data_IF_452817437897
#
_entry.id   IF_452817437897
#
_cell.length_a   1.000
_cell.length_b   1.000
_cell.length_c   1.000
_cell.angle_alpha   90.00
_cell.angle_beta   90.00
_cell.angle_gamma   90.00
#
_symmetry.space_group_name_H-M   'P 1'
#
loop_
_entity.id
_entity.type
_entity.pdbx_description
1 polymer ?
#
# COMPACT_ATOMS: atom_id res chain seq x y z
N UNK A 1 -62.27 0.14 -20.85
CA UNK A 1 -61.45 0.20 -20.09
C UNK A 1 -60.52 0.09 -19.86
N UNK A 2 -59.72 0.61 -19.55
CA UNK A 2 -58.24 0.57 -19.19
C UNK A 2 -57.60 -0.11 -17.58
N UNK A 3 -56.72 -1.07 -18.06
CA UNK A 3 -56.11 -1.50 -16.28
C UNK A 3 -54.92 -1.54 -16.33
N UNK A 4 -53.76 -0.63 -16.27
CA UNK A 4 -52.60 -0.05 -16.09
C UNK A 4 -51.55 -1.24 -15.63
N UNK A 5 -50.65 -1.83 -16.34
CA UNK A 5 -49.51 -2.25 -15.78
C UNK A 5 -49.01 -1.31 -14.39
N UNK A 6 -49.12 -2.04 -12.90
CA UNK A 6 -48.02 -1.61 -12.46
C UNK A 6 -46.53 -2.12 -12.33
N UNK A 7 -45.38 -1.73 -13.21
CA UNK A 7 -44.19 -1.94 -13.02
C UNK A 7 -43.42 -1.58 -12.35
N UNK A 8 -43.22 -1.98 -11.23
CA UNK A 8 -42.30 -1.75 -9.56
C UNK A 8 -41.16 -1.09 -10.40
N UNK A 9 -40.77 0.35 -10.80
CA UNK A 9 -39.42 0.31 -11.10
C UNK A 9 -38.34 0.18 -9.71
N UNK A 10 -37.31 -0.65 -10.00
CA UNK A 10 -35.74 -0.95 -9.28
C UNK A 10 -35.55 0.71 -8.58
N UNK A 11 -34.96 0.40 -7.68
CA UNK A 11 -34.13 1.89 -7.16
C UNK A 11 -33.34 1.68 -8.27
N UNK A 12 -32.64 3.51 -9.05
CA UNK A 12 -31.32 3.28 -9.81
C UNK A 12 -30.02 3.27 -8.69
N UNK A 13 -29.59 2.58 -8.63
CA UNK A 13 -27.78 2.82 -7.69
C UNK A 13 -27.55 3.42 -8.93
N UNK A 14 -26.80 4.98 -8.49
CA UNK A 14 -26.47 5.64 -9.43
C UNK A 14 -25.18 5.35 -10.05
N UNK A 15 -24.93 5.07 -11.70
CA UNK A 15 -23.96 5.07 -11.74
C UNK A 15 -22.56 5.85 -11.67
N UNK A 16 -22.63 7.09 -11.30
CA UNK A 16 -22.08 7.88 -10.62
C UNK A 16 -20.91 7.42 -9.24
N UNK A 17 -21.99 6.75 -8.39
CA UNK A 17 -21.25 6.50 -7.00
C UNK A 17 -20.28 5.14 -7.49
N UNK A 18 -20.37 4.32 -8.71
CA UNK A 18 -19.25 3.54 -8.87
C UNK A 18 -17.54 4.53 -9.15
N UNK A 19 -17.87 4.79 -9.76
CA UNK A 19 -17.00 5.61 -11.03
C UNK A 19 -16.02 6.75 -9.91
N UNK A 20 -16.67 7.32 -8.41
CA UNK A 20 -16.14 8.20 -7.51
C UNK A 20 -15.31 7.02 -6.48
N UNK A 21 -15.86 6.39 -6.25
CA UNK A 21 -14.94 5.00 -5.45
C UNK A 21 -13.68 4.29 -6.50
N UNK A 22 -13.90 4.16 -7.57
CA UNK A 22 -12.94 3.71 -8.51
C UNK A 22 -11.78 4.97 -8.76
N UNK A 23 -12.18 5.86 -8.77
CA UNK A 23 -11.00 6.97 -8.38
C UNK A 23 -10.42 6.88 -7.52
N UNK A 24 -11.59 6.75 -6.51
CA UNK A 24 -10.26 6.88 -5.34
C UNK A 24 -9.74 5.95 -5.08
N UNK A 25 -10.07 4.92 -5.61
CA UNK A 25 -8.98 4.06 -5.32
C UNK A 25 -7.74 3.90 -6.25
N UNK A 26 -7.92 4.78 -7.84
CA UNK A 26 -6.76 5.38 -8.25
C UNK A 26 -5.38 5.91 -7.50
N UNK A 27 -6.39 6.97 -6.61
CA UNK A 27 -5.53 7.94 -6.26
C UNK A 27 -5.09 7.28 -5.05
N UNK A 28 -5.27 6.59 -4.32
CA UNK A 28 -4.72 5.33 -2.94
C UNK A 28 -3.82 4.43 -3.25
N UNK A 29 -3.92 3.97 -4.40
CA UNK A 29 -3.21 3.31 -5.55
C UNK A 29 -1.78 3.93 -5.44
N UNK A 30 -2.26 4.86 -5.79
CA UNK A 30 -0.76 6.27 -6.46
C UNK A 30 -0.18 6.49 -4.99
N UNK A 31 -0.93 6.82 -4.48
CA UNK A 31 -0.51 7.87 -2.84
C UNK A 31 0.48 6.85 -2.34
N UNK A 32 -0.02 5.00 -2.36
CA UNK A 32 0.69 4.19 -1.56
C UNK A 32 1.77 4.08 -2.23
N UNK A 33 1.81 3.83 -3.72
CA UNK A 33 2.98 3.22 -4.25
C UNK A 33 3.59 4.43 -4.33
N UNK A 34 3.69 5.39 -4.65
CA UNK A 34 4.56 6.53 -4.83
C UNK A 34 5.67 7.13 -3.60
N UNK A 35 4.70 6.77 -2.24
CA UNK A 35 4.83 6.72 -0.95
C UNK A 35 6.56 5.60 -1.11
N UNK A 36 6.40 4.28 -1.17
CA UNK A 36 7.03 3.70 -0.87
C UNK A 36 8.02 3.72 -2.18
N UNK A 37 8.42 4.15 -3.19
CA UNK A 37 9.05 4.38 -3.99
C UNK A 37 10.02 5.50 -3.88
N UNK A 38 9.52 6.62 -3.29
CA UNK A 38 10.63 8.19 -2.42
C UNK A 38 11.25 7.28 -0.98
N UNK A 39 10.32 6.34 -0.55
CA UNK A 39 11.31 5.48 0.61
C UNK A 39 12.11 4.96 0.42
N UNK A 40 12.34 3.78 -0.68
CA UNK A 40 13.41 3.22 -1.42
C UNK A 40 14.51 4.27 -2.01
N UNK A 41 13.97 4.75 -2.73
CA UNK A 41 14.71 5.60 -3.41
C UNK A 41 15.79 6.79 -2.67
N UNK A 42 14.87 6.98 -1.38
CA UNK A 42 15.97 7.18 -0.49
C UNK A 42 17.00 6.34 0.15
N UNK A 43 16.85 5.48 0.08
CA UNK A 43 17.49 4.23 1.12
C UNK A 43 18.42 3.78 -0.15
N UNK A 44 18.49 3.81 -1.36
CA UNK A 44 19.27 3.23 -2.10
C UNK A 44 20.38 3.53 -2.20
N UNK A 45 20.52 4.79 -2.35
CA UNK A 45 22.14 5.65 -2.45
C UNK A 45 23.11 5.24 -1.31
N UNK A 46 22.47 5.06 0.02
CA UNK A 46 22.83 4.86 1.58
C UNK A 46 22.15 3.38 1.57
N UNK A 47 22.76 2.07 1.51
CA UNK A 47 22.37 1.01 1.98
C UNK A 47 22.67 0.60 3.31
N UNK A 48 23.58 0.99 3.53
CA UNK A 48 24.80 0.93 5.13
C UNK A 48 23.63 2.29 6.02
N UNK A 49 23.03 2.94 5.91
CA UNK A 49 21.89 4.02 6.47
C UNK A 49 20.57 2.73 6.66
N UNK A 50 20.28 1.77 5.64
CA UNK A 50 18.93 1.03 5.73
C UNK A 50 19.46 0.00 6.84
N UNK A 51 20.76 -0.69 6.88
CA UNK A 51 21.18 -1.82 7.63
C UNK A 51 21.08 -0.99 9.35
N UNK A 52 21.90 0.12 9.86
CA UNK A 52 22.32 0.98 10.81
C UNK A 52 21.10 1.27 11.49
N UNK A 53 19.41 1.86 10.53
CA UNK A 53 18.07 1.75 10.66
C UNK A 53 17.20 0.53 11.22
N UNK A 54 17.48 -0.28 10.80
CA UNK A 54 16.83 -2.32 10.71
C UNK A 54 17.54 -2.38 12.28
N UNK A 55 18.93 -2.64 12.47
CA UNK A 55 19.91 -2.80 13.24
C UNK A 55 19.15 -2.15 14.57
N UNK A 56 18.89 -0.72 14.58
CA UNK A 56 18.67 0.27 15.81
C UNK A 56 17.31 0.12 16.68
N UNK A 57 16.49 -1.23 15.81
CA UNK A 57 15.30 -1.68 16.32
C UNK A 57 15.74 -3.07 17.15
N UNK A 58 16.72 -3.44 17.10
CA UNK A 58 17.26 -4.71 18.32
C UNK A 58 16.48 -6.10 18.23
N UNK A 59 15.43 -5.72 17.35
CA UNK A 59 14.38 -7.15 17.07
C UNK A 59 15.14 -8.32 16.78
N UNK A 60 16.11 -8.09 15.73
CA UNK A 60 16.57 -9.34 14.59
C UNK A 60 18.06 -9.23 15.15
N UNK A 61 18.56 -10.66 14.99
CA UNK A 61 19.85 -10.88 14.85
C UNK A 61 20.58 -10.25 13.82
N UNK A 62 21.88 -10.06 14.45
CA UNK A 62 22.95 -8.86 13.92
C UNK A 62 22.61 -9.26 12.50
N UNK A 63 23.01 -10.82 11.80
CA UNK A 63 23.12 -11.14 10.35
C UNK A 63 21.79 -11.00 9.85
N UNK A 64 20.74 -11.76 10.53
CA UNK A 64 19.44 -10.91 10.13
C UNK A 64 18.80 -9.79 9.52
N UNK A 65 19.12 -8.71 10.39
CA UNK A 65 19.16 -7.31 10.42
C UNK A 65 19.65 -7.20 9.08
N UNK A 66 21.09 -7.12 9.37
CA UNK A 66 22.10 -6.66 7.87
C UNK A 66 21.49 -7.11 6.18
N UNK A 67 20.96 -8.61 6.55
CA UNK A 67 20.02 -9.15 5.21
C UNK A 67 18.50 -8.23 4.62
N UNK A 68 18.14 -7.91 6.15
CA UNK A 68 16.80 -7.30 5.74
C UNK A 68 16.64 -6.09 5.54
N UNK A 69 18.14 -5.27 6.06
CA UNK A 69 17.98 -3.52 5.70
C UNK A 69 18.82 -3.29 4.55
N UNK A 70 19.18 -4.68 3.82
CA UNK A 70 20.02 -4.86 2.61
C UNK A 70 18.78 -5.15 1.27
N UNK A 71 17.98 -6.12 1.65
CA UNK A 71 16.62 -6.09 0.92
C UNK A 71 15.08 -5.52 1.10
N UNK A 72 15.36 -4.62 1.92
CA UNK A 72 14.00 -4.11 2.26
C UNK A 72 13.70 -2.90 1.13
N UNK A 73 15.15 -1.99 0.94
CA UNK A 73 14.88 -1.00 -0.11
C UNK A 73 14.35 -1.34 -1.53
N UNK A 74 14.89 -2.19 -1.64
CA UNK A 74 14.18 -3.56 -3.35
C UNK A 74 12.81 -4.06 -3.27
N UNK A 75 12.31 -4.57 -2.10
CA UNK A 75 10.92 -4.97 -1.82
C UNK A 75 9.74 -3.60 -2.16
N UNK A 76 10.56 -2.67 -1.42
CA UNK A 76 10.00 -1.27 -1.28
C UNK A 76 9.45 -1.05 -2.92
N UNK A 77 10.40 -0.97 -3.18
CA UNK A 77 10.45 -0.41 -4.73
C UNK A 77 9.82 -0.93 -5.93
N UNK A 78 10.16 -2.25 -5.92
CA UNK A 78 9.16 -3.23 -6.89
C UNK A 78 8.05 -2.98 -6.25
N UNK A 79 7.32 -3.74 -5.00
CA UNK A 79 6.01 -3.01 -5.07
C UNK A 79 5.16 -1.71 -5.43
N UNK A 80 5.92 -0.66 -4.75
CA UNK A 80 6.02 0.86 -5.55
C UNK A 80 5.75 0.93 -6.58
N UNK A 81 6.67 0.37 -7.41
CA UNK A 81 6.22 0.75 -9.20
C UNK A 81 5.29 -0.32 -9.61
N UNK A 82 4.91 -1.36 -9.06
CA UNK A 82 3.82 -2.18 -9.29
C UNK A 82 2.10 -1.57 -8.96
N UNK A 83 2.57 -1.01 -7.74
CA UNK A 83 1.40 0.00 -7.42
C UNK A 83 0.97 1.02 -8.49
N UNK A 84 1.98 1.60 -8.37
CA UNK A 84 2.02 2.89 -9.67
C UNK A 84 1.50 2.83 -11.14
N UNK A 85 2.36 1.12 -11.31
CA UNK A 85 1.82 0.75 -12.48
C UNK A 85 0.32 0.00 -12.58
N UNK A 86 -0.19 0.22 -11.97
CA UNK A 86 -1.70 -0.83 -11.58
C UNK A 86 -1.53 -2.14 -12.03
N UNK A 87 -0.50 -2.87 -11.62
CA UNK A 87 -0.33 -4.33 -12.38
C UNK A 87 -0.51 -4.81 -10.44
N UNK A 88 -1.17 -6.13 -11.05
CA UNK A 88 -1.09 -6.84 -9.89
C UNK A 88 -1.95 -6.27 -8.53
N UNK A 89 -2.48 -5.28 -8.29
CA UNK A 89 -2.77 -4.72 -7.49
C UNK A 89 -3.46 -4.84 -6.56
N UNK A 90 -3.67 -5.69 -6.22
CA UNK A 90 -4.30 -6.27 -4.80
C UNK A 90 -3.29 -7.38 -4.19
N UNK A 91 -2.42 -7.82 -5.04
CA UNK A 91 -1.24 -8.51 -4.86
C UNK A 91 -0.39 -7.49 -3.97
N UNK A 92 0.07 -6.61 -4.84
CA UNK A 92 0.93 -5.58 -4.09
C UNK A 92 0.49 -4.99 -3.16
N UNK A 93 -0.82 -4.49 -3.07
CA UNK A 93 -1.42 -4.00 -1.82
C UNK A 93 -1.44 -4.76 -0.73
N UNK A 94 -1.78 -6.37 -0.81
CA UNK A 94 -1.16 -7.28 0.20
C UNK A 94 -0.12 -7.02 0.93
N UNK A 95 0.41 -6.77 -0.09
CA UNK A 95 2.64 -6.90 0.47
C UNK A 95 2.35 -5.83 1.18
N UNK A 96 2.21 -4.60 0.14
CA UNK A 96 2.96 -3.45 0.87
C UNK A 96 2.16 -2.92 2.62
N UNK A 97 0.80 -3.63 2.46
CA UNK A 97 0.24 -3.48 3.80
C UNK A 97 0.50 -4.30 4.64
N UNK A 98 1.20 -5.58 4.41
CA UNK A 98 1.86 -6.60 5.40
C UNK A 98 3.64 -5.79 6.08
N UNK A 99 3.79 -4.87 4.81
CA UNK A 99 4.83 -4.10 5.34
C UNK A 99 4.98 -3.11 6.30
N UNK A 100 3.91 -2.23 6.03
CA UNK A 100 3.23 -1.24 6.74
C UNK A 100 3.15 -1.64 8.19
N UNK A 101 2.46 -3.00 8.20
CA UNK A 101 2.01 -3.76 9.63
C UNK A 101 3.36 -3.92 10.38
N UNK A 102 4.49 -4.24 9.77
CA UNK A 102 5.84 -4.72 10.04
C UNK A 102 6.21 -3.23 10.47
N UNK A 103 6.37 -2.51 9.96
CA UNK A 103 6.69 -0.92 10.30
C UNK A 103 6.25 -0.85 11.64
N UNK A 104 4.87 -1.12 11.64
CA UNK A 104 3.88 0.12 13.11
C UNK A 104 4.52 -0.67 14.06
N UNK A 105 4.72 -2.41 14.34
CA UNK A 105 5.00 -2.93 15.11
C UNK A 105 6.25 -2.77 15.84
N UNK A 106 7.32 -2.84 14.53
CA UNK A 106 8.55 -2.33 14.62
C UNK A 106 9.00 -0.92 15.27
N UNK A 107 8.24 0.36 15.37
CA UNK A 107 8.07 1.63 15.80
C UNK A 107 7.74 1.17 16.90
N UNK A 108 6.20 0.49 17.61
CA UNK A 108 5.51 0.54 18.58
C UNK A 108 6.64 -0.23 19.76
N UNK A 109 7.15 -0.67 19.36
CA UNK A 109 8.24 -1.71 20.14
C UNK A 109 9.29 -0.91 20.41
N UNK A 110 10.12 -0.50 19.31
CA UNK A 110 10.76 0.64 19.82
C UNK A 110 10.96 1.74 20.60
N UNK A 111 9.40 2.35 20.52
CA UNK A 111 8.64 3.18 21.45
C UNK A 111 8.59 3.12 22.85
N UNK A 112 7.98 1.91 22.84
CA UNK A 112 7.62 1.13 23.99
C UNK A 112 8.89 0.83 24.58
N UNK A 113 10.14 0.47 24.33
CA UNK A 113 11.26 0.11 25.08
C UNK A 113 12.03 1.14 25.37
N UNK A 114 11.51 2.58 25.24
CA UNK A 114 12.55 3.96 25.44
C UNK A 114 13.66 3.89 24.71
N UNK A 115 13.57 3.23 23.56
CA UNK A 115 15.13 3.13 22.19
C UNK A 115 14.68 4.99 21.66
N UNK A 116 15.91 4.98 21.61
CA UNK A 116 16.24 7.11 21.14
C UNK A 116 16.50 6.58 19.68
N UNK A 117 15.59 6.38 18.67
CA UNK A 117 16.31 5.95 17.34
C UNK A 117 15.23 6.81 16.40
N UNK A 118 15.38 7.24 15.16
CA UNK A 118 15.54 7.67 13.87
C UNK A 118 14.46 6.27 12.91
N UNK A 119 13.65 6.33 12.81
CA UNK A 119 12.75 4.96 12.41
C UNK A 119 13.45 4.48 11.22
N UNK A 120 13.87 5.76 10.08
CA UNK A 120 14.51 5.12 8.88
C UNK A 120 13.84 5.14 7.95
N UNK A 121 12.52 5.38 7.94
CA UNK A 121 11.54 4.79 6.97
C UNK A 121 11.46 6.00 5.51
N UNK A 122 12.07 6.71 5.60
CA UNK A 122 11.89 7.60 4.58
C UNK A 122 13.60 8.49 4.29
N UNK A 123 14.50 7.04 4.77
CA UNK A 123 15.98 7.41 4.55
C UNK A 123 16.58 8.24 5.88
N UNK A 124 17.91 8.32 5.97
CA UNK A 124 18.47 7.65 7.54
C UNK A 124 18.25 6.75 8.16
N UNK A 125 18.30 6.94 9.38
CA UNK A 125 18.26 6.13 10.96
C UNK A 125 19.06 5.79 11.42
N UNK A 126 18.86 5.37 12.59
CA UNK A 126 19.78 4.74 13.87
C UNK A 126 19.54 5.41 14.89
N UNK A 127 20.03 5.70 16.07
CA UNK A 127 20.76 6.23 17.19
C UNK A 127 20.37 7.73 16.87
N UNK A 128 19.31 8.41 17.88
CA UNK A 128 19.22 9.99 17.73
C UNK A 128 19.37 10.19 19.38
N UNK A 129 19.54 11.91 19.06
CA UNK A 129 19.28 12.46 20.98
C UNK A 129 17.91 12.08 21.36
N UNK A 130 17.59 11.91 22.80
CA UNK A 130 16.91 12.04 23.13
C UNK A 130 15.58 12.90 22.93
N UNK A 131 14.71 13.31 22.61
CA UNK A 131 13.78 14.05 22.24
C UNK A 131 13.24 14.65 20.70
N UNK A 132 14.60 14.06 19.68
CA UNK A 132 14.45 14.31 18.67
C UNK A 132 13.66 12.91 17.66
N UNK A 133 12.88 12.01 18.18
CA UNK A 133 12.27 10.81 17.78
C UNK A 133 11.13 11.50 17.27
N UNK A 134 10.88 10.86 15.75
CA UNK A 134 9.18 11.46 15.00
C UNK A 134 8.19 10.21 15.39
N UNK A 135 8.39 9.20 16.62
CA UNK A 135 7.28 8.24 16.28
C UNK A 135 5.93 8.35 16.20
N UNK A 136 5.24 9.21 17.04
CA UNK A 136 4.01 9.69 16.43
C UNK A 136 3.59 10.06 15.07
N UNK A 137 5.05 10.37 14.21
CA UNK A 137 4.30 11.18 12.92
C UNK A 137 4.75 9.68 12.07
N UNK A 138 5.39 8.77 12.02
CA UNK A 138 6.07 7.65 11.42
C UNK A 138 4.64 6.80 11.38
N UNK A 139 4.49 6.62 13.18
CA UNK A 139 3.06 6.00 13.59
C UNK A 139 1.99 6.05 12.61
N UNK A 140 1.50 7.24 12.47
CA UNK A 140 0.38 7.94 11.56
C UNK A 140 0.49 8.12 10.06
N UNK A 141 1.52 8.30 9.86
CA UNK A 141 1.85 7.99 8.15
C UNK A 141 1.56 6.60 7.83
N UNK A 142 2.11 5.71 8.72
CA UNK A 142 1.93 3.92 8.00
C UNK A 142 0.66 3.36 8.58
N UNK A 143 -0.01 3.87 9.56
CA UNK A 143 -1.48 3.49 9.69
C UNK A 143 -2.43 4.30 8.51
N UNK A 144 -1.85 5.77 8.25
CA UNK A 144 -2.73 5.93 7.00
C UNK A 144 -2.62 5.12 5.78
N UNK A 145 -1.50 4.67 5.19
CA UNK A 145 -0.86 3.69 4.14
C UNK A 145 -1.41 2.42 4.31
N UNK A 146 -1.00 2.05 5.50
CA UNK A 146 -2.05 0.72 6.09
C UNK A 146 -3.33 0.87 5.49
N UNK A 147 -4.41 1.47 5.86
CA UNK A 147 -5.94 2.01 5.34
C UNK A 147 -6.05 2.01 3.90
N UNK A 148 -4.74 2.94 3.43
CA UNK A 148 -4.87 2.88 2.20
C UNK A 148 -4.98 1.60 1.42
N UNK A 149 -3.86 0.83 1.94
CA UNK A 149 -3.89 -0.59 1.46
C UNK A 149 -5.12 -1.91 1.77
N UNK A 150 -5.54 -1.62 2.68
CA UNK A 150 -6.64 -2.04 3.03
C UNK A 150 -8.29 -2.23 2.48
N UNK A 151 -7.71 -0.76 2.33
CA UNK A 151 -9.33 -0.48 0.96
C UNK A 151 -9.08 -1.31 -0.11
N UNK A 152 -7.74 -0.69 -1.01
CA UNK A 152 -7.05 -1.62 -2.26
C UNK A 152 -7.74 -3.15 -2.24
N UNK A 153 -6.86 -3.82 -1.42
CA UNK A 153 -7.36 -5.16 -0.84
C UNK A 153 -8.89 -5.68 -1.05
N UNK A 154 -9.91 -4.87 0.10
CA UNK A 154 -11.30 -4.94 -0.36
C UNK A 154 -11.76 -4.47 -1.64
N UNK A 155 -11.47 -3.67 -2.00
CA UNK A 155 -11.81 -2.73 -3.33
C UNK A 155 -10.60 -2.60 -4.37
N UNK A 156 -10.16 -3.76 -5.14
CA UNK A 156 -9.20 -3.67 -6.01
C UNK A 156 -9.44 -3.51 -7.33
N UNK A 157 -10.73 -2.42 -7.82
CA UNK A 157 -11.10 -1.75 -8.93
C UNK A 157 -10.86 -0.43 -8.86
N UNK A 158 -9.63 -0.32 -9.59
CA UNK A 158 -9.05 0.89 -10.30
C UNK A 158 -9.08 1.40 -11.53
N UNK A 159 -9.76 2.82 -11.49
CA UNK A 159 -9.36 3.10 -12.69
C UNK A 159 -8.19 3.26 -13.30
N UNK A 160 -7.87 2.68 -14.49
CA UNK A 160 -6.50 3.13 -15.08
C UNK A 160 -5.48 1.87 -15.08
N UNK A 161 -6.00 0.86 -14.50
CA UNK A 161 -4.91 -0.47 -14.22
C UNK A 161 -4.66 -0.65 -15.05
N UNK A 162 -3.22 -0.68 -15.58
CA UNK A 162 -2.71 -1.40 -17.03
C UNK A 162 -2.94 -3.00 -16.90
N UNK A 163 -2.81 -3.71 -15.84
CA UNK A 163 -3.23 -4.69 -15.60
C UNK A 163 -4.97 -5.10 -16.57
N UNK A 164 -5.98 -3.94 -16.67
CA UNK A 164 -7.22 -4.06 -17.34
C UNK A 164 -6.83 -3.62 -18.71
N UNK A 165 -5.76 -3.26 -19.29
CA UNK A 165 -5.39 -2.94 -20.59
C UNK A 165 -4.62 -4.83 -21.54
N UNK A 166 -3.58 -4.94 -20.60
CA UNK A 166 -3.29 -6.20 -20.91
C UNK A 166 -4.09 -7.68 -20.64
N UNK A 167 -4.65 -7.78 -19.52
CA UNK A 167 -5.61 -8.82 -19.65
C UNK A 167 -7.37 -8.23 -19.54
N UNK A 168 -7.49 -8.17 -21.24
CA UNK A 168 -9.29 -7.60 -21.48
C UNK A 168 -9.65 -9.43 -21.08
N UNK A 169 -9.22 -10.52 -21.12
CA UNK A 169 -10.43 -11.74 -21.63
C UNK A 169 -10.57 -12.37 -20.52
N UNK A 170 -10.08 -12.28 -19.08
CA UNK A 170 -10.51 -13.08 -17.62
C UNK A 170 -11.63 -12.74 -16.82
N UNK A 171 -12.24 -11.39 -17.64
CA UNK A 171 -13.30 -10.20 -17.02
C UNK A 171 -15.39 -10.42 -17.49
N UNK A 172 -15.14 -11.65 -18.58
CA UNK A 172 -16.11 -11.48 -19.52
C UNK A 172 -17.07 -12.98 -19.19
N UNK A 173 -17.58 -13.09 -18.39
CA UNK A 173 -18.33 -14.34 -17.77
C UNK A 173 -20.16 -14.09 -19.03
N UNK A 174 -19.88 -13.01 -19.49
CA UNK A 174 -21.41 -12.74 -19.82
C UNK A 174 -21.98 -12.26 -21.24
N UNK A 175 -21.20 -13.53 -22.31
CA UNK A 175 -21.61 -12.97 -23.97
C UNK A 175 -22.07 -14.71 -23.91
N UNK A 176 -23.20 -15.29 -23.68
CA UNK A 176 -24.54 -16.06 -23.69
C UNK A 176 -25.45 -15.21 -23.85
N UNK A 177 -25.62 -14.57 -25.28
CA UNK A 177 -26.95 -14.18 -26.21
C UNK A 177 -27.11 -15.27 -26.85
N UNK A 178 -28.03 -16.42 -26.94
CA UNK A 178 -28.26 -17.14 -27.87
C UNK A 178 -29.42 -16.04 -29.39
N UNK A 179 -28.67 -16.14 -30.09
CA UNK A 179 -29.58 -15.27 -31.09
C UNK A 179 -30.86 -16.28 -31.76
N UNK A 180 -31.92 -15.72 -31.57
CA UNK A 180 -32.68 -16.81 -31.78
C UNK A 180 -34.21 -16.15 -31.25
#
# INVERSE_FOLDING_TARGET
MSTARATLAAPPGTPQRGRVLDTVGTLLRVVLGVVLVVAALLKLPHPGESVRAVQAYQILPHAAGVQVGHVLPFVELAIGVLLVLGLATRGAAVVAGLLMVAFLVGISSAWARGLSIDCGCFGGGGAVAKGHTRYVQELLRDAGLLACAAWLVVRPRTLGALESLLLPDMHDPQDHRPAG
#
